data_IF_817489484248
#
_entry.id   IF_817489484248
#
_cell.length_a   1.000
_cell.length_b   1.000
_cell.length_c   1.000
_cell.angle_alpha   90.00
_cell.angle_beta   90.00
_cell.angle_gamma   90.00
#
_symmetry.space_group_name_H-M   'P 1'
#
loop_
_entity.id
_entity.type
_entity.pdbx_description
1 polymer ?
#
# COMPACT_ATOMS: atom_id res chain seq x y z
N UNK A 1 26.93 12.68 -18.79
CA UNK A 1 26.60 12.29 -20.23
C UNK A 1 24.76 11.57 -19.58
N UNK A 2 24.08 12.18 -20.25
CA UNK A 2 22.86 11.65 -19.89
C UNK A 2 22.63 10.28 -20.45
N UNK A 3 23.03 9.32 -19.68
CA UNK A 3 22.53 7.86 -19.51
C UNK A 3 20.69 8.06 -20.26
N UNK A 4 20.87 7.72 -21.86
CA UNK A 4 19.36 7.59 -22.09
C UNK A 4 18.63 6.22 -22.67
N UNK A 5 17.71 6.27 -21.71
CA UNK A 5 17.28 4.76 -21.04
C UNK A 5 16.93 4.01 -22.51
N UNK A 6 17.30 2.69 -22.05
CA UNK A 6 16.68 1.68 -23.31
C UNK A 6 15.44 1.83 -23.94
N UNK A 7 14.40 1.78 -22.90
CA UNK A 7 13.08 1.78 -22.92
C UNK A 7 12.44 2.85 -21.91
N UNK A 8 11.30 3.60 -22.35
CA UNK A 8 11.06 4.36 -21.89
C UNK A 8 9.77 4.10 -20.51
N UNK A 9 9.92 4.87 -19.29
CA UNK A 9 9.10 4.59 -18.06
C UNK A 9 7.92 3.98 -18.38
N UNK A 10 7.17 4.81 -19.38
CA UNK A 10 5.87 4.32 -19.41
C UNK A 10 5.71 3.10 -20.47
N UNK A 11 6.56 2.81 -20.81
CA UNK A 11 6.61 1.30 -21.46
C UNK A 11 6.73 0.20 -20.87
N UNK A 12 7.53 0.35 -19.68
CA UNK A 12 7.75 -0.17 -18.71
C UNK A 12 6.54 -0.73 -17.90
N UNK A 13 6.28 0.48 -17.31
CA UNK A 13 4.85 0.52 -16.60
C UNK A 13 3.51 -0.31 -17.17
N UNK A 14 3.35 -0.10 -18.75
CA UNK A 14 2.58 -0.89 -19.52
C UNK A 14 2.68 -2.50 -19.05
N UNK A 15 4.13 -2.96 -19.64
CA UNK A 15 4.41 -4.12 -19.28
C UNK A 15 4.24 -4.84 -18.39
N UNK A 16 4.61 -4.54 -17.15
CA UNK A 16 4.29 -4.51 -15.73
C UNK A 16 2.71 -4.47 -15.76
N UNK A 17 1.83 -3.53 -16.07
CA UNK A 17 0.54 -3.52 -15.78
C UNK A 17 -0.57 -4.85 -16.78
N UNK A 18 0.20 -5.22 -17.93
CA UNK A 18 -0.41 -5.81 -19.04
C UNK A 18 0.12 -7.70 -18.30
N UNK A 19 1.28 -7.78 -17.89
CA UNK A 19 1.62 -8.86 -16.90
C UNK A 19 0.41 -9.09 -15.87
N UNK A 20 0.41 -8.07 -15.19
CA UNK A 20 -0.26 -8.26 -14.12
C UNK A 20 -1.62 -8.70 -14.47
N UNK A 21 -2.43 -8.46 -15.17
CA UNK A 21 -3.67 -8.56 -16.09
C UNK A 21 -3.98 -9.78 -16.78
N UNK A 22 -2.42 -10.82 -17.55
CA UNK A 22 -2.77 -11.79 -17.05
C UNK A 22 -2.15 -12.93 -16.41
N UNK A 23 -1.45 -12.46 -15.00
CA UNK A 23 -1.29 -13.46 -14.24
C UNK A 23 -1.80 -13.62 -12.85
N UNK A 24 -2.56 -11.99 -12.43
CA UNK A 24 -3.16 -11.78 -11.11
C UNK A 24 -2.14 -10.96 -10.01
N UNK A 25 -0.56 -11.30 -10.52
CA UNK A 25 0.56 -10.78 -9.25
C UNK A 25 1.44 -10.12 -10.19
N UNK A 26 2.87 -9.61 -8.86
CA UNK A 26 3.41 -9.06 -9.96
C UNK A 26 4.89 -9.50 -8.65
N UNK A 27 5.47 -10.13 -9.35
CA UNK A 27 6.70 -10.76 -9.00
C UNK A 27 7.41 -10.02 -8.88
N UNK A 28 8.90 -9.30 -7.76
CA UNK A 28 9.57 -8.32 -7.43
C UNK A 28 11.05 -8.30 -8.63
N UNK A 29 11.18 -9.89 -8.40
CA UNK A 29 12.19 -10.24 -9.77
C UNK A 29 11.69 -9.44 -11.00
N UNK A 30 10.47 -9.88 -11.45
CA UNK A 30 10.56 -9.16 -12.68
C UNK A 30 10.47 -7.48 -12.69
N UNK A 31 10.05 -6.59 -11.97
CA UNK A 31 9.84 -5.45 -11.75
C UNK A 31 11.49 -4.64 -11.65
N UNK A 32 12.29 -5.52 -11.23
CA UNK A 32 13.58 -5.75 -10.96
C UNK A 32 14.39 -5.58 -12.55
N UNK A 33 14.27 -6.74 -12.68
CA UNK A 33 14.88 -7.05 -14.49
C UNK A 33 14.62 -5.72 -15.08
N UNK A 34 12.70 -5.97 -15.45
CA UNK A 34 12.51 -4.35 -16.25
C UNK A 34 13.11 -2.92 -16.24
N UNK A 35 13.21 -2.72 -14.37
CA UNK A 35 13.97 -1.84 -13.89
C UNK A 35 15.78 -1.61 -14.49
N UNK A 36 16.40 -2.73 -14.83
CA UNK A 36 17.92 -2.84 -14.74
C UNK A 36 18.10 -1.99 -15.69
N UNK A 37 17.67 -1.39 -16.42
CA UNK A 37 18.28 -0.47 -17.70
C UNK A 37 17.92 1.30 -17.66
N UNK A 38 16.83 1.26 -16.32
CA UNK A 38 16.87 2.82 -16.22
C UNK A 38 17.30 3.33 -15.20
N UNK A 39 18.14 4.52 -15.06
CA UNK A 39 18.18 5.80 -14.44
C UNK A 39 17.05 5.74 -12.67
N UNK A 40 17.95 6.05 -11.95
CA UNK A 40 17.22 6.24 -11.02
C UNK A 40 15.62 7.13 -10.88
N UNK A 41 15.65 8.13 -11.51
CA UNK A 41 14.47 9.01 -11.68
C UNK A 41 13.77 8.28 -12.69
N UNK A 42 13.98 7.52 -13.52
CA UNK A 42 12.98 6.99 -14.79
C UNK A 42 12.66 5.44 -14.16
N UNK A 43 13.75 4.54 -12.47
CA UNK A 43 12.72 3.89 -12.06
C UNK A 43 11.59 4.23 -11.17
N UNK A 44 11.68 5.44 -10.32
CA UNK A 44 10.99 6.13 -9.75
C UNK A 44 9.62 6.50 -10.24
N UNK A 45 9.85 7.40 -11.91
CA UNK A 45 8.64 7.62 -12.42
C UNK A 45 7.81 6.42 -12.88
N UNK A 46 8.68 5.44 -13.35
CA UNK A 46 8.11 4.03 -13.74
C UNK A 46 6.97 3.58 -12.61
N UNK A 47 7.69 3.53 -11.56
CA UNK A 47 7.03 2.43 -10.61
C UNK A 47 5.98 3.52 -9.68
N UNK A 48 5.60 4.40 -10.09
CA UNK A 48 4.79 6.06 -9.61
C UNK A 48 3.74 5.65 -10.85
N UNK A 49 4.19 5.44 -11.76
CA UNK A 49 3.16 5.01 -12.57
C UNK A 49 2.35 3.73 -12.43
N UNK A 50 2.65 2.87 -12.48
CA UNK A 50 2.55 1.03 -12.60
C UNK A 50 1.59 1.59 -11.23
N UNK A 51 2.55 1.35 -10.11
CA UNK A 51 1.87 1.07 -8.83
C UNK A 51 0.29 2.48 -8.85
N UNK A 52 0.96 3.46 -8.91
CA UNK A 52 -0.36 4.54 -8.56
C UNK A 52 -1.47 4.34 -9.62
N UNK A 53 -1.45 3.85 -10.85
CA UNK A 53 -2.19 3.02 -11.54
C UNK A 53 -3.46 2.10 -11.16
N UNK A 54 -2.56 1.09 -10.47
CA UNK A 54 -3.06 0.09 -10.32
C UNK A 54 -4.00 0.64 -8.26
N UNK A 55 -3.30 1.38 -7.52
CA UNK A 55 -3.92 1.87 -6.76
C UNK A 55 -5.29 2.52 -6.55
N UNK A 56 -5.29 3.75 -7.89
CA UNK A 56 -6.48 4.59 -8.51
C UNK A 56 -7.39 3.51 -9.49
N UNK A 57 -6.71 2.49 -9.70
CA UNK A 57 -7.74 1.47 -10.86
C UNK A 57 -9.07 1.35 -10.66
N UNK A 58 -9.50 1.38 -9.95
CA UNK A 58 -11.24 1.14 -9.65
C UNK A 58 -11.59 2.40 -10.04
N UNK A 59 -11.16 4.02 -9.51
CA UNK A 59 -11.57 4.98 -10.37
C UNK A 59 -11.25 5.43 -11.25
N UNK A 60 -10.32 5.09 -11.84
CA UNK A 60 -9.86 5.43 -13.57
C UNK A 60 -10.88 4.35 -14.30
N UNK A 61 -10.86 3.33 -14.11
CA UNK A 61 -11.80 2.57 -14.96
C UNK A 61 -13.45 2.94 -14.76
N UNK A 62 -13.71 3.88 -13.73
CA UNK A 62 -15.12 4.41 -13.37
C UNK A 62 -15.05 5.95 -14.71
N UNK A 63 -14.08 6.40 -14.32
CA UNK A 63 -13.41 7.78 -15.59
C UNK A 63 -13.76 7.27 -16.71
N UNK A 64 -13.08 5.86 -17.09
CA UNK A 64 -12.96 5.87 -18.40
C UNK A 64 -14.41 5.25 -19.05
N UNK A 65 -15.11 4.67 -18.54
CA UNK A 65 -16.29 4.00 -18.34
C UNK A 65 -17.75 5.42 -19.06
N UNK A 66 -17.13 6.37 -18.79
CA UNK A 66 -18.06 7.85 -18.81
C UNK A 66 -17.64 8.03 -20.59
N UNK A 67 -16.63 7.59 -20.85
CA UNK A 67 -16.05 8.08 -22.27
C UNK A 67 -15.72 7.01 -23.06
N UNK A 68 -16.06 5.77 -22.87
CA UNK A 68 -16.10 4.69 -23.31
C UNK A 68 -17.10 4.05 -23.32
N UNK A 69 -17.97 3.29 -24.70
CA UNK A 69 -19.01 2.65 -24.98
C UNK A 69 -19.01 1.38 -24.71
N UNK A 70 -17.53 0.57 -25.13
CA UNK A 70 -17.55 -0.75 -24.75
C UNK A 70 -16.04 -1.17 -24.19
N UNK A 71 -16.15 -0.73 -23.20
CA UNK A 71 -14.54 -0.49 -22.81
C UNK A 71 -13.75 -2.22 -22.93
N UNK A 72 -15.09 -3.39 -22.29
CA UNK A 72 -14.68 -4.63 -22.21
C UNK A 72 -13.66 -5.25 -23.33
N UNK A 73 -14.15 -4.82 -24.71
CA UNK A 73 -13.62 -5.15 -25.89
C UNK A 73 -12.72 -4.68 -26.48
N UNK A 74 -12.18 -3.82 -25.56
CA UNK A 74 -10.43 -3.29 -25.95
C UNK A 74 -9.54 -4.46 -25.27
N UNK A 75 -8.23 -4.47 -26.57
CA UNK A 75 -7.32 -5.55 -25.82
C UNK A 75 -7.03 -4.79 -24.59
N UNK A 76 -6.30 -5.63 -23.53
CA UNK A 76 -5.58 -4.90 -21.96
C UNK A 76 -4.17 -3.91 -22.25
N UNK A 77 -3.65 -4.28 -23.36
CA UNK A 77 -2.71 -3.05 -23.20
C UNK A 77 -3.34 -1.30 -23.80
N UNK A 78 -4.38 -1.96 -24.21
CA UNK A 78 -5.12 -0.57 -24.92
C UNK A 78 -5.95 -0.33 -23.88
N UNK A 79 -6.78 -0.69 -22.76
CA UNK A 79 -7.12 -0.16 -21.71
C UNK A 79 -5.91 0.20 -20.66
N UNK A 80 -4.70 -0.69 -20.59
CA UNK A 80 -3.58 0.14 -19.34
C UNK A 80 -3.15 0.86 -19.93
N UNK A 81 -3.03 1.71 -21.31
CA UNK A 81 -2.51 2.85 -22.46
C UNK A 81 -3.63 4.16 -21.69
N UNK A 82 -4.64 3.41 -21.72
CA UNK A 82 -5.74 4.55 -21.00
C UNK A 82 -5.56 5.01 -19.84
N UNK A 83 -5.71 3.62 -18.92
CA UNK A 83 -5.59 3.90 -17.39
C UNK A 83 -4.38 5.06 -17.14
N UNK A 84 -3.05 4.55 -17.34
CA UNK A 84 -1.79 5.49 -17.60
C UNK A 84 -1.69 6.53 -17.66
N UNK A 85 -3.01 7.16 -18.94
CA UNK A 85 -2.98 8.48 -19.33
C UNK A 85 -3.96 8.89 -18.64
N UNK A 86 -4.78 8.71 -17.74
CA UNK A 86 -5.45 8.83 -16.66
C UNK A 86 -4.92 9.07 -15.68
N UNK A 87 -4.46 8.32 -14.86
CA UNK A 87 -3.62 8.36 -13.89
C UNK A 87 -2.58 9.74 -13.91
N UNK A 88 -1.89 9.86 -14.66
CA UNK A 88 -1.08 10.84 -15.11
C UNK A 88 -1.99 12.52 -15.06
N UNK A 89 -2.95 12.43 -15.60
CA UNK A 89 -3.83 13.55 -15.63
C UNK A 89 -4.59 13.98 -14.56
N UNK A 90 -4.98 12.76 -13.56
CA UNK A 90 -5.55 13.34 -11.81
C UNK A 90 -4.71 13.39 -11.17
N UNK A 91 -3.46 12.67 -11.11
CA UNK A 91 -2.76 12.54 -10.06
C UNK A 91 -0.65 12.91 -9.88
N UNK A 92 -0.99 13.14 -11.30
CA UNK A 92 0.15 14.02 -11.39
C UNK A 92 0.70 14.96 -11.89
N UNK A 93 0.31 16.22 -10.81
CA UNK A 93 0.69 17.60 -11.47
C UNK A 93 1.65 17.94 -11.96
N UNK A 94 2.34 17.18 -11.46
CA UNK A 94 4.22 17.70 -12.17
C UNK A 94 3.59 17.55 -13.93
N UNK A 95 2.96 16.04 -14.50
CA UNK A 95 3.43 15.96 -15.49
C UNK A 95 1.61 17.12 -16.51
N UNK A 96 2.44 17.61 -17.59
CA UNK A 96 1.55 18.61 -18.11
C UNK A 96 0.04 17.57 -19.35
N UNK A 97 -0.79 18.22 -18.87
CA UNK A 97 -1.97 17.13 -19.72
C UNK A 97 -1.62 17.07 -20.86
N UNK A 98 -0.75 17.93 -22.06
CA UNK A 98 -0.51 17.41 -23.32
C UNK A 98 0.68 16.88 -23.59
N UNK A 99 1.72 16.33 -22.71
CA UNK A 99 2.47 15.45 -22.61
C UNK A 99 2.23 14.56 -22.23
N UNK A 100 1.01 13.70 -20.77
CA UNK A 100 0.21 12.96 -20.31
C UNK A 100 -0.44 12.18 -21.38
N UNK A 101 -0.84 13.28 -22.57
CA UNK A 101 -1.96 12.57 -23.56
C UNK A 101 -1.08 12.24 -24.60
N UNK A 102 -0.15 13.02 -24.97
CA UNK A 102 0.84 12.49 -26.35
C UNK A 102 1.89 11.13 -26.28
N UNK A 103 2.39 10.90 -25.05
CA UNK A 103 3.20 9.68 -24.47
C UNK A 103 2.29 8.73 -24.10
N UNK A 104 0.94 8.87 -23.96
CA UNK A 104 0.32 7.78 -23.82
C UNK A 104 -0.39 6.86 -25.41
N UNK A 105 -0.54 7.84 -25.60
CA UNK A 105 -0.63 7.26 -27.63
C UNK A 105 0.33 6.93 -28.13
N UNK A 106 1.28 7.40 -27.54
CA UNK A 106 2.78 6.38 -28.55
C UNK A 106 2.81 5.19 -27.47
N UNK A 107 2.46 4.57 -26.77
CA UNK A 107 2.39 3.55 -26.34
C UNK A 107 1.91 2.39 -26.85
N UNK A 108 1.03 3.06 -27.88
CA UNK A 108 -0.19 2.44 -28.53
C UNK A 108 0.64 2.05 -30.18
N UNK A 109 0.68 0.68 -30.71
CA UNK A 109 1.47 0.52 -31.44
C UNK A 109 0.31 0.48 -33.18
N UNK A 110 -1.28 0.29 -32.53
CA UNK A 110 -1.76 0.39 -34.00
C UNK A 110 -2.48 1.84 -34.47
N UNK A 111 -2.41 2.12 -35.34
CA UNK A 111 -3.27 3.48 -35.31
C UNK A 111 -4.58 3.94 -35.03
N UNK A 112 -5.52 2.99 -35.60
CA UNK A 112 -6.95 3.20 -35.00
C UNK A 112 -7.07 3.29 -33.47
N UNK A 113 -6.12 2.71 -32.74
CA UNK A 113 -6.44 2.27 -30.96
C UNK A 113 -5.77 3.82 -30.79
N UNK A 114 -4.48 4.34 -31.36
CA UNK A 114 -3.72 5.79 -31.75
C UNK A 114 -5.07 6.35 -31.15
N UNK A 115 -5.19 6.77 -32.06
CA UNK A 115 -6.36 8.03 -32.19
C UNK A 115 -7.66 7.59 -31.35
N UNK A 116 -8.38 6.68 -30.74
CA UNK A 116 -9.33 6.03 -29.90
C UNK A 116 -8.30 7.21 -28.70
N UNK A 117 -7.16 6.59 -28.22
CA UNK A 117 -6.70 6.60 -26.83
C UNK A 117 -6.57 8.76 -26.59
N UNK A 118 -6.13 8.86 -28.10
CA UNK A 118 -6.19 10.40 -27.96
C UNK A 118 -7.20 11.05 -27.64
N UNK A 119 -8.09 10.71 -28.60
CA UNK A 119 -9.77 11.19 -28.15
C UNK A 119 -10.30 11.31 -26.93
N UNK A 120 -10.18 9.65 -26.31
CA UNK A 120 -11.17 9.56 -25.00
C UNK A 120 -9.93 10.58 -24.17
N UNK A 121 -8.70 10.79 -24.10
CA UNK A 121 -7.86 11.07 -22.92
C UNK A 121 -8.34 13.09 -23.11
N UNK A 122 -8.40 13.60 -24.10
CA UNK A 122 -8.39 14.79 -24.37
C UNK A 122 -9.99 14.85 -24.00
N UNK A 123 -10.94 13.85 -23.73
CA UNK A 123 -12.25 14.16 -23.30
C UNK A 123 -12.20 14.41 -21.72
N UNK A 124 -11.10 13.25 -21.63
CA UNK A 124 -11.01 12.98 -19.54
C UNK A 124 -10.17 14.42 -19.18
N UNK A 125 -9.31 14.85 -19.91
CA UNK A 125 -8.24 16.15 -19.69
C UNK A 125 -9.40 16.96 -19.48
N UNK A 126 -10.53 17.64 -20.67
CA UNK A 126 -11.42 18.49 -20.69
C UNK A 126 -12.56 18.22 -19.83
N UNK A 127 -13.20 17.52 -19.52
CA UNK A 127 -14.25 17.19 -18.86
C UNK A 127 -14.16 16.00 -17.46
N UNK A 128 -13.23 16.92 -16.65
CA UNK A 128 -13.15 16.47 -15.08
C UNK A 128 -14.21 15.75 -14.52
N UNK A 129 -14.01 14.43 -14.14
CA UNK A 129 -15.32 13.90 -12.66
C UNK A 129 -14.94 14.59 -11.29
N UNK A 130 -15.94 15.33 -10.89
CA UNK A 130 -15.98 15.56 -9.39
C UNK A 130 -16.03 14.31 -8.84
N UNK A 131 -14.31 14.06 -7.97
CA UNK A 131 -14.35 12.48 -7.01
C UNK A 131 -14.97 13.16 -5.87
N UNK A 132 -14.99 14.33 -5.02
CA UNK A 132 -16.17 14.65 -4.13
C UNK A 132 -17.82 14.38 -4.00
N UNK A 133 -18.21 14.11 -5.35
CA UNK A 133 -19.45 13.75 -5.58
C UNK A 133 -19.84 12.12 -5.32
N UNK A 134 -18.35 11.43 -5.25
CA UNK A 134 -18.45 10.03 -5.72
C UNK A 134 -19.03 9.43 -4.60
N UNK A 135 -19.38 8.21 -4.03
CA UNK A 135 -19.68 7.07 -3.20
C UNK A 135 -18.16 6.66 -2.42
N UNK A 136 -17.87 6.65 -1.37
CA UNK A 136 -16.46 6.49 -0.52
C UNK A 136 -15.65 5.55 -1.29
N UNK A 137 -16.54 4.32 -1.46
CA UNK A 137 -15.81 2.77 -2.92
C UNK A 137 -14.69 3.60 -3.43
N UNK A 138 -15.27 4.49 -4.34
CA UNK A 138 -15.07 4.88 -5.79
C UNK A 138 -14.40 5.77 -5.21
N UNK A 139 -14.30 6.73 -4.39
CA UNK A 139 -13.14 8.16 -4.19
C UNK A 139 -12.44 7.71 -3.75
N UNK A 140 -11.88 6.77 -3.01
CA UNK A 140 -10.63 5.86 -2.61
C UNK A 140 -10.40 4.72 -3.25
N UNK A 141 -11.01 4.31 -4.59
CA UNK A 141 -10.35 3.38 -5.48
C UNK A 141 -10.02 2.20 -4.79
N UNK A 142 -11.38 1.80 -4.10
CA UNK A 142 -11.50 -0.06 -3.36
C UNK A 142 -12.76 -0.30 -4.04
N UNK A 143 -12.82 -1.90 -4.10
CA UNK A 143 -14.06 -2.84 -4.50
C UNK A 143 -15.27 -2.17 -4.15
N UNK A 144 -15.98 -2.29 -3.96
CA UNK A 144 -17.15 -2.34 -3.36
C UNK A 144 -17.36 -3.08 -1.99
N UNK A 145 -17.19 -4.59 -2.35
CA UNK A 145 -17.90 -5.17 -1.43
C UNK A 145 -15.93 -5.24 -0.23
N UNK A 146 -14.85 -4.90 -0.70
CA UNK A 146 -14.20 -4.70 0.30
C UNK A 146 -13.85 -3.86 1.13
N UNK A 147 -14.82 -2.36 0.78
CA UNK A 147 -14.94 -1.35 1.68
C UNK A 147 -16.63 -1.19 2.41
N UNK A 148 -17.53 -2.42 1.86
CA UNK A 148 -18.74 -2.83 3.01
C UNK A 148 -17.85 -4.07 3.76
N UNK A 149 -17.04 -4.45 3.64
CA UNK A 149 -16.85 -5.77 4.81
C UNK A 149 -16.08 -5.16 5.83
N UNK A 150 -15.17 -3.53 5.35
CA UNK A 150 -14.38 -3.21 6.75
C UNK A 150 -15.47 -2.32 6.95
N UNK A 151 -16.22 -1.57 6.54
CA UNK A 151 -17.54 -1.34 7.09
C UNK A 151 -18.21 -1.95 8.53
N UNK A 152 -18.14 -3.23 8.23
CA UNK A 152 -18.51 -4.20 9.20
C UNK A 152 -18.06 -4.68 10.44
N UNK A 153 -16.77 -4.12 10.26
CA UNK A 153 -15.71 -4.54 11.58
C UNK A 153 -16.35 -3.50 12.74
N UNK A 154 -16.32 -4.17 13.77
CA UNK A 154 -17.30 -3.53 15.22
C UNK A 154 -15.92 -2.72 15.25
N UNK A 155 -14.75 -2.78 15.27
CA UNK A 155 -13.35 -2.09 16.05
C UNK A 155 -12.68 -1.03 15.00
N UNK A 156 -13.63 -1.00 13.74
CA UNK A 156 -13.15 0.43 12.65
C UNK A 156 -14.62 1.35 13.14
N UNK A 157 -14.48 2.86 13.40
CA UNK A 157 -15.13 3.45 13.50
C UNK A 157 -14.74 5.09 12.33
N UNK A 158 -14.21 5.33 12.07
CA UNK A 158 -13.79 6.55 10.64
C UNK A 158 -13.11 5.35 9.98
N UNK A 159 -13.57 4.68 8.76
CA UNK A 159 -13.14 3.88 7.70
C UNK A 159 -11.83 4.44 6.66
N UNK A 160 -12.05 5.84 6.57
CA UNK A 160 -11.40 7.23 5.87
C UNK A 160 -10.02 7.00 6.23
N UNK A 161 -9.37 6.95 6.73
CA UNK A 161 -8.07 7.26 6.97
C UNK A 161 -7.16 5.70 6.85
N UNK A 162 -7.70 4.50 6.99
CA UNK A 162 -7.57 3.06 6.35
C UNK A 162 -7.42 3.37 5.18
N UNK A 163 -8.68 3.76 4.40
CA UNK A 163 -9.02 3.83 2.94
C UNK A 163 -7.74 4.82 2.23
N UNK A 164 -7.33 5.80 2.84
CA UNK A 164 -6.49 6.53 2.56
C UNK A 164 -5.40 6.31 2.78
N UNK A 165 -4.86 5.54 3.28
CA UNK A 165 -3.72 4.60 3.75
C UNK A 165 -3.24 3.56 2.85
N UNK A 166 -4.18 3.12 2.52
CA UNK A 166 -4.42 1.91 1.46
C UNK A 166 -3.82 2.25 -0.01
N UNK A 167 -4.38 3.67 -0.09
CA UNK A 167 -4.06 4.50 -1.15
C UNK A 167 -2.77 5.60 -1.38
N UNK A 168 -1.94 5.64 -0.36
CA UNK A 168 -0.73 6.19 -0.11
C UNK A 168 0.56 5.64 -0.30
N UNK A 169 1.84 5.58 -1.05
CA UNK A 169 2.66 5.16 -1.37
C UNK A 169 2.97 4.57 0.06
N UNK A 170 3.60 3.68 0.71
CA UNK A 170 3.99 2.93 2.10
C UNK A 170 5.53 4.05 2.47
N UNK A 171 5.25 5.13 3.50
CA UNK A 171 6.49 5.56 3.61
C UNK A 171 8.03 4.47 4.29
N UNK A 172 8.75 5.26 4.28
CA UNK A 172 9.63 4.69 4.98
C UNK A 172 10.42 5.36 6.15
N UNK A 173 10.18 4.53 7.18
CA UNK A 173 10.93 5.51 8.50
C UNK A 173 12.10 4.75 8.29
N UNK A 174 13.14 5.79 9.48
CA UNK A 174 14.56 5.62 9.32
C UNK A 174 14.65 6.42 10.60
N UNK A 175 15.80 5.87 11.46
CA UNK A 175 16.25 6.57 12.47
C UNK A 175 17.76 7.36 11.98
N UNK A 176 17.87 8.29 12.77
CA UNK A 176 19.10 9.27 12.50
C UNK A 176 19.78 10.28 13.34
N UNK A 177 21.08 10.09 13.42
CA UNK A 177 21.76 11.05 14.36
C UNK A 177 21.29 12.43 13.84
N UNK A 178 21.50 13.64 14.87
CA UNK A 178 21.59 14.53 14.33
C UNK A 178 22.59 15.48 13.20
N UNK A 179 24.30 14.45 13.21
CA UNK A 179 24.88 14.70 12.33
C UNK A 179 24.70 14.22 10.52
N UNK A 180 23.70 13.05 10.85
CA UNK A 180 23.23 12.34 9.70
C UNK A 180 22.06 13.41 9.01
N UNK A 181 20.70 13.70 9.92
CA UNK A 181 20.46 14.90 9.94
C UNK A 181 20.50 16.16 8.76
N UNK A 182 22.01 16.61 9.22
CA UNK A 182 22.45 17.74 9.07
C UNK A 182 22.93 17.53 7.79
N UNK A 183 23.47 16.14 7.62
CA UNK A 183 23.69 15.83 6.27
C UNK A 183 22.52 15.64 5.07
N UNK A 184 21.63 14.69 5.22
CA UNK A 184 20.29 14.77 4.50
C UNK A 184 19.84 16.32 3.89
N UNK A 185 20.01 17.27 4.98
CA UNK A 185 19.17 18.39 4.57
C UNK A 185 20.32 19.32 3.93
N UNK A 186 21.26 19.23 3.80
CA UNK A 186 22.22 19.99 3.27
C UNK A 186 22.22 19.15 1.80
N UNK A 187 22.31 17.60 1.63
CA UNK A 187 22.01 17.09 0.33
C UNK A 187 20.43 17.04 -0.33
N UNK A 188 19.53 18.13 0.22
CA UNK A 188 18.04 18.58 -0.05
C UNK A 188 17.23 17.29 0.46
N UNK A 189 17.52 16.13 0.90
CA UNK A 189 16.19 15.48 1.20
C UNK A 189 15.22 16.38 1.79
N UNK A 190 14.19 15.58 1.73
CA UNK A 190 12.69 16.24 2.38
C UNK A 190 12.54 14.67 3.77
N UNK A 191 12.79 14.89 4.84
CA UNK A 191 12.11 14.31 5.88
C UNK A 191 11.25 15.10 6.79
N UNK A 192 10.52 14.06 7.56
CA UNK A 192 9.41 14.79 8.82
C UNK A 192 9.92 14.34 10.38
N UNK A 193 9.73 14.55 10.90
CA UNK A 193 9.49 14.07 12.47
C UNK A 193 8.21 13.03 12.47
N UNK A 194 8.06 12.06 13.12
CA UNK A 194 7.13 10.66 12.91
C UNK A 194 6.11 11.80 14.24
N UNK A 195 4.69 11.71 14.07
CA UNK A 195 4.01 11.94 15.06
C UNK A 195 4.00 10.43 16.17
N UNK A 196 4.55 9.46 15.91
CA UNK A 196 4.57 8.60 17.03
C UNK A 196 5.51 8.15 17.77
N UNK A 197 6.85 8.74 16.95
CA UNK A 197 8.22 8.03 17.59
C UNK A 197 9.11 9.03 17.71
N UNK A 198 10.59 8.70 17.98
CA UNK A 198 11.30 9.34 17.71
C UNK A 198 12.03 9.91 16.63
N UNK A 199 11.33 8.52 15.61
CA UNK A 199 11.91 8.12 14.41
C UNK A 199 11.56 9.28 13.53
N UNK A 200 12.17 9.48 11.93
CA UNK A 200 11.80 10.47 11.29
C UNK A 200 11.30 9.29 9.95
N UNK A 201 10.61 10.22 8.96
CA UNK A 201 9.75 9.83 7.94
C UNK A 201 10.39 10.47 6.77
N UNK A 202 10.72 9.92 5.73
CA UNK A 202 11.22 10.42 4.59
C UNK A 202 9.97 10.30 3.46
N UNK A 203 9.64 11.87 2.94
CA UNK A 203 8.64 12.35 2.42
C UNK A 203 8.94 12.50 0.83
N UNK A 204 10.24 12.48 0.33
CA UNK A 204 10.61 12.27 -0.70
C UNK A 204 11.36 11.28 -0.94
N UNK A 205 11.34 10.11 -1.52
CA UNK A 205 12.22 8.76 -1.85
C UNK A 205 13.85 8.70 -2.62
N UNK A 206 14.95 8.15 -2.31
CA UNK A 206 16.08 7.90 -2.47
C UNK A 206 16.84 7.72 -1.23
N UNK A 207 16.66 6.68 -0.42
CA UNK A 207 17.54 6.07 0.94
C UNK A 207 18.57 5.29 0.27
N UNK A 208 18.96 4.53 -1.03
CA UNK A 208 19.73 3.62 -1.21
C UNK A 208 21.21 3.81 -1.74
N UNK A 209 21.56 5.09 -1.69
CA UNK A 209 22.70 5.61 -1.66
C UNK A 209 23.00 6.20 0.24
N UNK A 210 22.52 5.75 0.74
CA UNK A 210 22.58 7.00 2.24
C UNK A 210 22.30 5.38 3.05
N UNK A 211 23.43 5.24 3.89
CA UNK A 211 23.25 3.84 4.75
C UNK A 211 22.47 3.97 6.18
N UNK A 212 21.10 4.76 6.16
CA UNK A 212 20.75 4.79 6.92
C UNK A 212 19.54 3.50 7.15
N UNK A 213 19.65 3.56 9.00
CA UNK A 213 18.74 2.01 9.22
C UNK A 213 16.93 2.73 9.05
N UNK A 214 16.76 1.65 7.78
CA UNK A 214 14.91 2.34 7.73
C UNK A 214 14.46 0.95 8.71
N UNK A 215 13.10 1.35 9.44
CA UNK A 215 13.05 0.59 10.31
C UNK A 215 11.07 -0.01 10.04
N UNK A 216 10.76 -0.92 10.88
CA UNK A 216 9.23 -1.15 10.83
C UNK A 216 8.95 0.12 11.93
N UNK A 217 8.11 1.08 12.07
CA UNK A 217 8.01 2.07 12.91
C UNK A 217 7.18 1.55 13.97
N UNK A 218 6.28 0.64 13.29
CA UNK A 218 5.70 -0.29 14.83
C UNK A 218 6.61 -1.29 15.37
N UNK A 219 6.95 -2.15 14.68
CA UNK A 219 8.19 -2.98 15.66
C UNK A 219 9.28 -1.93 16.47
N UNK A 220 9.30 -0.44 15.70
CA UNK A 220 10.47 0.10 16.90
C UNK A 220 9.98 0.62 18.06
N UNK A 221 8.42 0.90 17.76
CA UNK A 221 7.85 1.91 19.39
C UNK A 221 7.79 0.81 20.25
N UNK A 222 7.71 -0.74 19.57
CA UNK A 222 6.90 -1.92 20.62
C UNK A 222 8.41 -2.47 21.16
N UNK A 223 9.76 -2.39 20.60
CA UNK A 223 10.82 -2.52 20.95
C UNK A 223 11.20 -2.02 22.57
N UNK A 224 10.86 -0.65 22.41
CA UNK A 224 11.03 0.56 23.47
C UNK A 224 10.52 -0.13 24.78
N UNK A 225 9.55 -1.25 24.74
CA UNK A 225 8.50 -1.83 25.96
C UNK A 225 9.51 -2.41 27.03
N UNK A 226 10.64 -3.02 26.48
CA UNK A 226 11.40 -3.92 27.25
C UNK A 226 10.75 -5.34 27.46
N UNK A 227 10.03 -5.73 26.25
CA UNK A 227 8.95 -6.93 25.99
C UNK A 227 9.68 -7.61 25.15
N UNK A 228 9.43 -9.17 24.90
CA UNK A 228 9.88 -9.67 23.95
C UNK A 228 8.68 -9.44 22.39
N UNK A 229 8.55 -9.10 21.67
CA UNK A 229 7.76 -8.77 20.63
C UNK A 229 7.95 -9.89 19.27
N UNK A 230 6.90 -10.65 19.34
CA UNK A 230 6.46 -11.73 18.12
C UNK A 230 5.71 -11.21 16.96
N UNK A 231 6.41 -11.02 15.81
CA UNK A 231 5.35 -10.55 14.87
C UNK A 231 5.06 -11.54 13.83
N UNK A 232 3.51 -11.11 13.41
CA UNK A 232 2.98 -11.91 12.60
C UNK A 232 2.42 -11.42 11.34
N UNK A 233 2.64 -11.95 10.02
CA UNK A 233 1.97 -11.57 9.26
C UNK A 233 0.63 -12.09 8.99
N UNK A 234 -0.52 -10.97 8.58
CA UNK A 234 -1.52 -11.78 8.80
C UNK A 234 -2.07 -11.90 7.26
N UNK A 235 -3.60 -11.85 6.51
CA UNK A 235 -3.52 -12.10 5.24
C UNK A 235 -3.34 -11.23 4.55
N UNK A 236 -3.45 -11.41 3.02
CA UNK A 236 -3.89 -10.34 2.06
C UNK A 236 -4.35 -9.17 2.30
N UNK A 237 -5.08 -8.90 2.89
CA UNK A 237 -5.90 -7.75 3.29
C UNK A 237 -4.89 -6.83 4.13
N UNK A 238 -3.76 -7.27 5.01
CA UNK A 238 -2.94 -6.14 5.83
C UNK A 238 -1.70 -5.70 4.34
N UNK A 239 -1.94 -6.51 3.55
CA UNK A 239 -0.66 -6.08 2.22
C UNK A 239 -1.26 -4.92 1.09
N UNK A 240 -2.62 -4.88 1.10
CA UNK A 240 -3.71 -3.79 0.28
C UNK A 240 -2.42 -2.39 0.20
N UNK A 241 -2.00 -1.95 1.39
CA UNK A 241 -1.37 -0.78 0.93
C UNK A 241 0.56 -1.21 0.17
N UNK A 242 0.85 -2.19 0.50
CA UNK A 242 2.39 -2.55 0.01
C UNK A 242 1.70 -3.07 -1.72
N UNK A 243 1.00 -3.98 -1.95
CA UNK A 243 0.65 -4.54 -3.23
C UNK A 243 -0.51 -3.90 -3.95
N UNK A 244 -0.72 -3.12 -3.87
CA UNK A 244 -1.85 -2.49 -5.00
C UNK A 244 -3.00 -3.57 -5.83
N UNK A 245 -2.08 -4.57 -6.11
CA UNK A 245 -2.75 -6.00 -7.29
C UNK A 245 -3.69 -6.34 -6.86
N UNK A 246 -3.92 -6.75 -5.28
CA UNK A 246 -4.59 -7.38 -4.48
C UNK A 246 -5.81 -6.87 -3.86
N UNK A 247 -6.04 -5.60 -4.15
CA UNK A 247 -7.44 -4.84 -4.39
C UNK A 247 -8.29 -5.98 -5.76
N UNK A 248 -7.89 -6.59 -6.69
CA UNK A 248 -8.13 -6.85 -7.90
C UNK A 248 -8.21 -8.65 -7.46
N UNK A 249 -7.66 -9.15 -6.87
CA UNK A 249 -7.50 -10.57 -6.44
C UNK A 249 -7.33 -10.83 -5.55
N UNK A 250 -7.62 -10.15 -3.83
CA UNK A 250 -8.13 -10.55 -3.43
C UNK A 250 -9.51 -10.96 -3.19
N UNK A 251 -10.35 -12.22 -2.55
CA UNK A 251 -11.55 -12.67 -2.51
C UNK A 251 -11.71 -12.67 -0.98
N UNK A 252 -13.17 -12.70 -0.45
CA UNK A 252 -13.27 -12.73 1.66
C UNK A 252 -13.30 -14.15 1.36
N UNK A 253 -12.79 -15.03 0.97
CA UNK A 253 -12.50 -16.22 1.25
C UNK A 253 -11.21 -16.75 2.02
N UNK A 254 -9.96 -15.89 1.22
CA UNK A 254 -8.85 -15.93 0.79
C UNK A 254 -8.03 -15.58 2.22
N UNK A 255 -9.18 -15.15 3.83
CA UNK A 255 -8.57 -13.93 4.55
C UNK A 255 -7.60 -15.48 5.81
N UNK A 256 -7.82 -16.68 5.17
CA UNK A 256 -7.15 -17.85 6.03
C UNK A 256 -5.55 -18.20 5.73
N UNK A 257 -4.73 -17.46 6.26
CA UNK A 257 -3.38 -18.18 5.95
C UNK A 257 -2.33 -18.76 7.05
N UNK A 258 -1.79 -19.61 6.73
CA UNK A 258 -0.88 -20.61 7.52
C UNK A 258 -0.98 -20.32 9.22
N UNK A 259 -2.03 -20.15 9.62
CA UNK A 259 -2.32 -19.84 10.86
C UNK A 259 -1.00 -21.52 12.31
N UNK A 260 -1.09 -22.60 11.32
CA UNK A 260 -0.97 -23.42 12.40
C UNK A 260 0.44 -23.97 12.60
N UNK A 261 1.10 -23.30 11.81
CA UNK A 261 2.86 -23.16 11.70
C UNK A 261 3.36 -22.09 12.68
N UNK A 262 2.70 -21.12 12.62
CA UNK A 262 3.34 -19.99 13.62
C UNK A 262 2.91 -20.05 14.81
N UNK A 263 1.59 -20.89 15.33
CA UNK A 263 1.13 -21.38 16.23
C UNK A 263 1.80 -22.27 17.01
N UNK A 264 3.30 -23.64 16.38
CA UNK A 264 3.63 -24.20 16.50
C UNK A 264 4.89 -23.20 17.39
N UNK A 265 5.49 -22.37 15.92
CA UNK A 265 6.68 -21.87 16.58
C UNK A 265 6.12 -20.70 17.53
N UNK A 266 5.28 -20.25 17.68
CA UNK A 266 5.09 -19.55 18.99
C UNK A 266 5.26 -20.75 20.15
N UNK A 267 4.42 -22.07 20.41
CA UNK A 267 4.81 -22.74 21.57
C UNK A 267 5.85 -23.43 21.90
N UNK A 268 7.37 -22.84 20.55
CA UNK A 268 8.22 -23.93 20.63
C UNK A 268 8.87 -22.64 21.30
N UNK A 269 8.73 -21.13 21.53
CA UNK A 269 9.65 -20.51 21.84
C UNK A 269 10.21 -20.01 23.25
N UNK A 270 8.79 -20.74 24.52
CA UNK A 270 9.34 -20.86 25.85
C UNK A 270 10.04 -19.62 26.61
N UNK A 271 9.56 -18.61 27.31
CA UNK A 271 8.68 -19.01 28.47
C UNK A 271 8.70 -17.27 28.65
N UNK A 272 7.05 -17.35 29.49
CA UNK A 272 6.29 -16.09 30.32
C UNK A 272 5.18 -15.80 29.56
N UNK A 273 5.80 -14.39 29.15
CA UNK A 273 4.95 -13.30 28.53
C UNK A 273 5.52 -12.86 27.45
N UNK A 274 4.83 -12.16 26.29
CA UNK A 274 5.11 -11.50 24.90
C UNK A 274 4.21 -10.71 24.92
N UNK A 275 4.64 -9.53 23.66
CA UNK A 275 3.86 -9.08 22.70
C UNK A 275 4.07 -9.63 21.44
N UNK A 276 2.37 -9.86 21.29
CA UNK A 276 1.83 -10.58 19.67
C UNK A 276 1.44 -9.58 18.87
N UNK A 277 1.96 -9.23 17.80
CA UNK A 277 1.83 -7.90 16.70
C UNK A 277 1.03 -8.72 15.43
N UNK A 278 -0.06 -8.60 15.10
CA UNK A 278 -0.47 -9.19 13.99
C UNK A 278 -0.54 -8.04 12.85
N UNK A 279 -0.10 -8.15 11.44
CA UNK A 279 -0.24 -7.06 10.20
C UNK A 279 -1.63 -7.69 9.53
N UNK A 280 -2.72 -7.32 10.48
CA UNK A 280 -4.09 -7.75 10.37
C UNK A 280 -5.03 -6.77 11.01
N UNK A 281 -5.91 -6.39 10.40
CA UNK A 281 -7.62 -6.11 10.96
C UNK A 281 -8.95 -6.94 10.97
N UNK A 282 -8.38 -8.11 10.52
CA UNK A 282 -9.79 -8.74 10.10
C UNK A 282 -10.34 -9.67 12.01
N UNK A 283 -11.19 -9.89 12.15
CA UNK A 283 -11.46 -10.02 13.56
C UNK A 283 -11.28 -11.79 13.14
N UNK A 284 -11.48 -12.67 12.62
CA UNK A 284 -11.35 -13.83 12.27
C UNK A 284 -10.11 -14.26 12.37
N UNK A 285 -8.78 -13.60 11.47
CA UNK A 285 -7.64 -13.57 11.57
C UNK A 285 -7.22 -13.84 13.23
N UNK A 286 -7.41 -12.30 13.86
CA UNK A 286 -6.93 -12.28 15.29
C UNK A 286 -7.88 -12.87 16.15
N UNK A 287 -9.09 -13.35 16.25
CA UNK A 287 -9.60 -14.13 17.26
C UNK A 287 -9.57 -15.58 17.21
N UNK A 288 -9.44 -15.98 16.08
CA UNK A 288 -9.35 -17.50 16.24
C UNK A 288 -7.92 -17.81 16.54
N UNK A 289 -6.97 -16.69 16.26
CA UNK A 289 -5.19 -17.12 16.53
C UNK A 289 -5.47 -16.86 18.25
N UNK A 290 -6.05 -16.20 18.68
CA UNK A 290 -6.04 -15.81 20.30
C UNK A 290 -6.85 -17.10 21.06
N UNK A 291 -7.74 -17.27 20.34
CA UNK A 291 -8.13 -18.85 21.00
C UNK A 291 -7.48 -20.16 21.00
N UNK A 292 -7.32 -20.25 19.67
CA UNK A 292 -6.36 -21.57 19.77
C UNK A 292 -4.85 -21.08 20.73
N UNK A 293 -4.06 -19.81 21.20
CA UNK A 293 -3.39 -19.63 21.92
C UNK A 293 -3.60 -19.94 23.34
N UNK A 294 -5.39 -19.68 23.65
CA UNK A 294 -5.65 -20.03 24.48
C UNK A 294 -6.18 -21.49 25.37
N UNK A 295 -6.23 -22.08 24.11
CA UNK A 295 -6.61 -23.59 24.41
C UNK A 295 -4.66 -24.31 24.60
N UNK A 296 -3.96 -23.45 24.01
CA UNK A 296 -2.49 -23.91 24.72
C UNK A 296 -2.07 -23.51 25.64
N UNK A 297 -2.70 -22.58 26.31
CA UNK A 297 -2.68 -22.16 27.90
C UNK A 297 -1.61 -20.79 28.23
N UNK A 298 -2.34 -20.25 27.16
CA UNK A 298 -2.34 -18.81 27.00
C UNK A 298 -3.01 -17.81 26.97
N UNK A 299 -3.33 -16.69 28.19
CA UNK A 299 -4.18 -15.77 28.34
C UNK A 299 -4.05 -14.46 28.13
N UNK A 300 -4.73 -13.63 27.76
CA UNK A 300 -4.77 -12.52 27.14
C UNK A 300 -4.41 -11.66 28.88
N UNK A 301 -3.42 -10.90 29.02
CA UNK A 301 -3.15 -10.23 30.49
C UNK A 301 -3.29 -8.98 29.85
N UNK A 302 -4.47 -8.31 30.65
CA UNK A 302 -4.34 -6.71 30.28
C UNK A 302 -3.31 -5.56 30.13
N UNK A 303 -3.82 -5.38 29.14
CA UNK A 303 -2.73 -4.41 28.39
C UNK A 303 -2.98 -2.92 28.82
N UNK A 304 -3.04 -1.59 29.29
CA UNK A 304 -3.99 -0.35 29.46
C UNK A 304 -2.67 0.08 28.67
N UNK A 305 -3.01 1.39 28.06
CA UNK A 305 -4.44 1.58 27.38
C UNK A 305 -4.20 2.69 26.07
N UNK A 306 -2.62 2.63 25.75
CA UNK A 306 -2.07 3.25 24.84
C UNK A 306 -0.66 2.43 24.83
N UNK A 307 0.03 2.90 23.59
CA UNK A 307 1.99 2.46 23.92
C UNK A 307 2.75 3.52 24.24
N UNK A 308 2.59 3.41 25.55
CA UNK A 308 3.45 4.74 26.24
C UNK A 308 3.29 6.20 25.86
N UNK A 309 2.46 6.43 24.62
CA UNK A 309 2.61 7.43 23.75
C UNK A 309 1.34 7.77 23.17
N UNK A 310 1.82 8.68 22.07
CA UNK A 310 0.68 9.38 21.00
C UNK A 310 0.18 8.17 20.08
N UNK A 311 -0.14 7.06 19.98
CA UNK A 311 -0.68 5.88 19.78
C UNK A 311 -2.45 5.61 19.81
N UNK A 312 -3.40 6.11 19.50
CA UNK A 312 -4.74 5.26 19.65
C UNK A 312 -5.02 4.13 19.51
N UNK A 313 -5.90 3.28 20.17
CA UNK A 313 -6.02 1.61 19.75
C UNK A 313 -7.59 1.52 20.23
N UNK A 314 -8.48 0.52 19.18
CA UNK A 314 -9.07 0.25 19.71
C UNK A 314 -9.47 -1.07 20.73
N UNK A 315 -9.56 -1.04 21.43
CA UNK A 315 -9.58 -2.36 22.66
C UNK A 315 -10.74 -3.10 22.12
N UNK A 316 -10.22 -4.39 22.45
CA UNK A 316 -11.14 -5.41 22.67
C UNK A 316 -11.03 -6.40 23.78
N UNK A 317 -11.62 -7.01 24.40
CA UNK A 317 -11.18 -7.89 25.92
C UNK A 317 -10.37 -8.92 25.61
N UNK A 318 -9.24 -8.92 24.55
CA UNK A 318 -8.61 -9.64 24.26
C UNK A 318 -7.13 -9.17 23.35
N UNK A 319 -7.18 -8.10 23.35
CA UNK A 319 -6.30 -7.28 22.77
C UNK A 319 -6.50 -5.80 21.86
N UNK A 320 -5.52 -5.29 21.39
CA UNK A 320 -6.19 -3.79 20.67
C UNK A 320 -5.91 -3.79 19.40
N UNK A 321 -6.50 -2.92 18.01
CA UNK A 321 -6.29 -2.54 17.14
C UNK A 321 -5.76 -1.44 16.85
N UNK A 322 -4.82 -1.16 16.00
CA UNK A 322 -4.08 0.47 16.03
C UNK A 322 -4.45 0.54 14.33
N UNK A 323 -5.08 1.83 13.95
CA UNK A 323 -5.13 1.91 12.78
C UNK A 323 -4.69 3.70 12.39
N UNK A 324 -4.38 4.32 11.12
CA UNK A 324 -4.36 5.00 10.71
C UNK A 324 -5.34 6.24 10.86
N UNK A 325 -5.21 7.44 11.28
CA UNK A 325 -4.49 8.38 11.77
C UNK A 325 -3.82 8.09 13.11
N UNK A 326 -4.12 7.19 13.55
CA UNK A 326 -3.39 7.01 15.41
C UNK A 326 -2.64 6.51 15.38
N UNK A 327 -2.15 6.08 14.52
CA UNK A 327 -0.85 4.48 14.24
C UNK A 327 -0.34 4.77 13.09
N UNK A 328 0.93 4.29 12.78
CA UNK A 328 2.06 4.16 11.72
C UNK A 328 1.29 3.54 10.44
N UNK A 329 0.65 2.15 11.09
CA UNK A 329 -0.30 1.17 10.00
C UNK A 329 -0.88 0.31 10.62
N UNK A 330 -2.05 -0.18 10.07
CA UNK A 330 -3.06 -1.16 10.80
C UNK A 330 -2.15 -1.97 10.94
N UNK A 331 -2.71 -2.54 12.66
CA UNK A 331 -2.34 -4.01 12.74
C UNK A 331 -2.94 -4.18 14.07
N UNK A 332 -2.91 -5.51 14.91
CA UNK A 332 -3.73 -5.45 15.69
C UNK A 332 -2.42 -6.67 17.08
N UNK A 333 -2.70 -5.73 18.52
CA UNK A 333 -1.39 -6.32 19.37
C UNK A 333 -2.29 -7.17 20.66
N UNK A 334 -1.76 -7.89 20.82
CA UNK A 334 -2.22 -8.59 22.22
C UNK A 334 -1.12 -8.63 22.84
N UNK A 335 -0.82 -8.63 24.52
CA UNK A 335 -0.12 -9.11 25.91
C UNK A 335 -0.94 -10.61 25.90
N UNK A 336 0.26 -11.80 25.84
CA UNK A 336 -0.26 -13.21 26.27
C UNK A 336 1.33 -13.37 27.76
N UNK A 337 0.27 -14.04 28.50
CA UNK A 337 1.02 -15.04 29.68
C UNK A 337 0.92 -16.23 29.59
N UNK A 338 1.85 -17.39 29.81
CA UNK A 338 1.34 -18.53 30.14
C UNK A 338 0.48 -19.10 31.16
N UNK A 339 -0.50 -19.30 31.85
CA UNK A 339 -0.74 -19.93 32.76
C UNK A 339 0.82 -20.74 33.66
#
# INVERSE_FOLDING_TARGET
MIETDMKDSREIALEILNYFDKNGYIPSKKVEIAFSTLSFESKKFAANLYLGTLRKRVLIDYILMKFLKRPDKLPVAIKNALRIGVFQLYFMDAVPDYAAIKESVALVGVKSFRNLVNAVLRKVAGERVDLNALPLWLKYSHPKWLVEYIKGLPHIGDIKPLLEYNQTPPSDAFVASESELAELEEKGFLFASSDFSDSYILVERGIDDLKLQRIDEMEYILKGMEKEVIRMSGSALSLLNQKPWLFFTLEAETFSREKRKLIQEILEVKHGEFLLMIDSYSLEETRDLVFELNKAGYECADFDSTLKGSLKATEMGYGAYYFPPDAPRPCFITYLKKR
#
